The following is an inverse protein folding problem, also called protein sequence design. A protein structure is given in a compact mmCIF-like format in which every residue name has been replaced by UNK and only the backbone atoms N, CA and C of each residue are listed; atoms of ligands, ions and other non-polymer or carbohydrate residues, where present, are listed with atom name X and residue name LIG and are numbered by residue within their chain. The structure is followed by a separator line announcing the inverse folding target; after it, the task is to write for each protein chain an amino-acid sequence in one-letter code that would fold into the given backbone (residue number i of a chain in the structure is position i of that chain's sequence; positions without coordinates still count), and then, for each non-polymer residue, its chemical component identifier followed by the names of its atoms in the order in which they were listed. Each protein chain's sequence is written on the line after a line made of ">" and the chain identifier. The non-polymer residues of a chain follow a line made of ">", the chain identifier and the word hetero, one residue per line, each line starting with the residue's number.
data_IF_483558423875
#
_entry.id   IF_483558423875
#
_cell.length_a   1.000
_cell.length_b   1.000
_cell.length_c   1.000
_cell.angle_alpha   90.00
_cell.angle_beta   90.00
_cell.angle_gamma   90.00
#
_symmetry.space_group_name_H-M   'P 1'
#
loop_
_entity.id
_entity.type
_entity.pdbx_description
1 polymer ?
#
# COMPACT_ATOMS: atom_id res chain seq x y z
N UNK A 1 26.81 4.65 -21.01
CA UNK A 1 26.36 5.19 -19.83
C UNK A 1 25.21 4.15 -18.81
N UNK A 2 26.35 3.39 -18.13
CA UNK A 2 25.88 2.01 -17.43
C UNK A 2 25.27 2.29 -16.26
N UNK A 3 23.85 1.73 -15.98
CA UNK A 3 22.85 2.03 -15.02
C UNK A 3 23.69 0.95 -13.55
N UNK A 4 23.98 1.85 -12.64
CA UNK A 4 24.17 1.13 -10.94
C UNK A 4 22.74 1.07 -10.72
N UNK A 5 22.31 -0.60 -10.92
CA UNK A 5 21.37 -0.71 -10.26
C UNK A 5 21.85 -1.31 -8.96
N UNK A 6 22.40 -0.79 -7.60
CA UNK A 6 22.46 -1.40 -7.00
C UNK A 6 21.24 -2.27 -6.31
N UNK A 7 21.51 -3.70 -6.41
CA UNK A 7 21.11 -4.87 -6.10
C UNK A 7 20.80 -4.69 -4.31
N UNK A 8 19.60 -3.98 -4.01
CA UNK A 8 19.75 -3.60 -2.43
C UNK A 8 18.77 -5.29 -2.69
N UNK A 9 19.39 -5.87 -1.92
CA UNK A 9 19.55 -7.41 -1.21
C UNK A 9 18.16 -7.26 -0.98
N UNK A 10 16.51 -8.28 -1.22
CA UNK A 10 15.45 -8.14 -0.24
C UNK A 10 16.01 -9.05 0.64
N UNK A 11 15.21 -8.55 2.05
CA UNK A 11 15.55 -9.17 3.00
C UNK A 11 14.29 -8.95 3.09
N UNK A 12 13.32 -10.73 3.54
CA UNK A 12 11.92 -10.96 4.11
C UNK A 12 12.28 -10.28 4.94
N UNK A 13 10.73 -9.66 5.31
CA UNK A 13 10.58 -8.52 6.10
C UNK A 13 10.03 -9.24 7.27
N UNK A 14 9.87 -10.58 7.48
CA UNK A 14 9.68 -11.35 8.92
C UNK A 14 10.59 -11.01 10.48
N UNK A 15 11.94 -10.41 9.87
CA UNK A 15 12.92 -10.15 11.07
C UNK A 15 13.23 -8.99 11.80
N UNK A 16 11.92 -8.01 11.97
CA UNK A 16 11.73 -6.85 12.06
C UNK A 16 10.64 -6.72 12.79
N UNK A 17 9.45 -7.38 12.35
CA UNK A 17 8.34 -7.07 12.65
C UNK A 17 7.72 -7.61 14.30
N UNK A 18 8.59 -7.80 15.27
CA UNK A 18 7.99 -8.32 16.73
C UNK A 18 7.66 -7.39 17.01
N UNK A 19 8.59 -6.03 17.17
CA UNK A 19 8.03 -4.76 17.88
C UNK A 19 6.98 -3.85 17.43
N UNK A 20 6.90 -4.02 16.59
CA UNK A 20 6.13 -2.84 15.38
C UNK A 20 4.50 -3.74 15.39
N UNK A 21 4.24 -5.21 15.43
CA UNK A 21 3.05 -5.29 15.20
C UNK A 21 1.65 -4.97 16.59
N UNK A 22 2.46 -4.83 17.89
CA UNK A 22 1.61 -4.40 19.07
C UNK A 22 0.99 -2.85 19.01
N UNK A 23 2.17 -1.93 18.20
CA UNK A 23 1.58 -0.87 18.21
C UNK A 23 1.07 -0.36 16.98
N UNK A 24 1.04 -0.95 15.73
CA UNK A 24 -0.16 -1.50 15.16
C UNK A 24 -1.59 -1.06 15.46
N UNK A 25 -1.57 -2.53 16.14
CA UNK A 25 -2.73 -2.91 16.82
C UNK A 25 -3.41 -2.06 17.54
N UNK A 26 -2.61 -1.23 18.61
CA UNK A 26 -2.90 0.21 19.37
C UNK A 26 -3.74 0.96 18.48
N UNK A 27 -2.81 1.26 17.39
CA UNK A 27 -2.54 2.24 16.64
C UNK A 27 -4.26 2.15 15.26
N UNK A 28 -4.57 0.89 15.09
CA UNK A 28 -6.13 0.43 14.58
C UNK A 28 -6.65 0.70 15.42
N UNK A 29 -6.90 0.36 16.53
CA UNK A 29 -8.01 0.80 17.46
C UNK A 29 -8.35 2.00 17.82
N UNK A 30 -7.18 2.59 17.73
CA UNK A 30 -7.27 4.19 17.31
C UNK A 30 -8.35 4.90 16.47
N UNK A 31 -7.65 4.27 15.40
CA UNK A 31 -8.51 4.70 13.92
C UNK A 31 -10.08 3.89 13.90
N UNK A 32 -10.27 3.00 14.80
CA UNK A 32 -11.40 2.71 15.09
C UNK A 32 -12.62 3.70 15.71
N UNK A 33 -12.03 4.28 16.62
CA UNK A 33 -12.52 4.80 17.62
C UNK A 33 -12.49 6.35 16.82
N UNK A 34 -12.39 6.80 15.67
CA UNK A 34 -12.24 7.94 14.96
C UNK A 34 -11.08 8.71 14.81
N UNK A 35 -9.98 8.63 15.31
CA UNK A 35 -8.86 9.24 15.01
C UNK A 35 -7.86 8.90 13.94
N UNK A 36 -8.75 9.73 12.79
CA UNK A 36 -8.41 9.54 11.38
C UNK A 36 -7.00 10.19 11.25
N UNK A 37 -6.18 10.78 11.96
CA UNK A 37 -5.19 11.22 11.97
C UNK A 37 -3.91 10.29 12.11
N UNK A 38 -3.94 9.03 12.92
CA UNK A 38 -3.17 8.30 12.84
C UNK A 38 -2.86 7.65 11.80
N UNK A 39 -4.05 7.39 10.70
CA UNK A 39 -3.91 6.87 9.67
C UNK A 39 -2.38 7.55 8.67
N UNK A 40 -1.92 8.40 8.47
CA UNK A 40 -0.82 9.34 7.99
C UNK A 40 0.21 7.93 8.25
N UNK A 41 0.01 8.24 9.83
CA UNK A 41 1.37 7.84 11.06
C UNK A 41 1.95 6.14 9.70
N UNK A 42 0.47 5.66 10.20
CA UNK A 42 0.60 4.35 9.88
C UNK A 42 1.06 3.99 8.02
N UNK A 43 0.64 5.11 7.52
CA UNK A 43 0.22 4.88 5.92
C UNK A 43 1.70 4.73 5.36
N UNK A 44 2.56 6.16 6.21
CA UNK A 44 3.84 6.41 5.36
C UNK A 44 4.73 5.88 5.78
N UNK A 45 4.67 4.20 6.73
CA UNK A 45 5.31 3.23 7.28
C UNK A 45 5.37 2.40 6.13
N UNK A 46 4.07 2.41 5.16
CA UNK A 46 4.00 0.90 4.51
C UNK A 46 4.29 2.09 2.72
N UNK A 47 4.04 3.32 2.73
CA UNK A 47 3.79 3.72 1.37
C UNK A 47 5.02 3.15 0.42
N UNK A 48 6.12 3.22 1.10
CA UNK A 48 7.59 3.44 0.39
C UNK A 48 7.61 2.01 -0.12
N UNK A 49 7.12 0.63 0.49
CA UNK A 49 7.09 -0.35 0.49
C UNK A 49 5.81 -0.72 -0.82
N UNK A 50 4.77 -0.52 -0.38
CA UNK A 50 3.54 -0.13 -1.81
C UNK A 50 3.77 0.07 -3.46
N UNK A 51 4.45 1.66 -2.93
CA UNK A 51 4.86 2.24 -4.38
C UNK A 51 5.85 1.17 -5.06
N UNK A 52 7.03 0.50 -4.26
CA UNK A 52 7.85 -0.14 -5.16
C UNK A 52 7.24 -1.30 -5.47
N UNK A 53 6.36 -1.64 -5.21
CA UNK A 53 5.24 -3.06 -5.26
C UNK A 53 4.50 -2.58 -6.52
N UNK A 54 3.45 -1.12 -6.50
CA UNK A 54 3.23 -0.59 -7.42
C UNK A 54 4.08 -0.51 -8.31
N UNK A 55 4.99 -0.39 -9.07
CA UNK A 55 6.20 0.00 -9.59
C UNK A 55 6.48 -1.60 -10.16
N UNK A 56 6.52 -2.50 -9.64
CA UNK A 56 6.92 -3.85 -9.80
C UNK A 56 5.71 -4.40 -10.91
N UNK A 57 4.53 -4.02 -10.47
CA UNK A 57 2.85 -4.70 -11.13
C UNK A 57 2.78 -3.51 -12.40
N UNK A 58 3.00 -2.55 -12.18
CA UNK A 58 2.59 -1.62 -13.17
C UNK A 58 3.89 -1.79 -14.44
N UNK A 59 4.65 -2.44 -14.66
CA UNK A 59 5.84 -2.71 -15.51
C UNK A 59 6.73 -1.31 -16.02
N UNK A 60 7.09 -1.34 -14.35
CA UNK A 60 8.17 0.04 -14.70
C UNK A 60 7.56 1.48 -14.81
N UNK A 61 6.34 1.73 -14.92
CA UNK A 61 6.19 3.05 -15.73
C UNK A 61 5.60 3.94 -14.34
N UNK A 62 6.25 4.81 -14.19
CA UNK A 62 6.67 5.79 -12.74
C UNK A 62 5.47 6.43 -12.48
N UNK A 63 4.94 6.92 -13.81
CA UNK A 63 3.15 7.39 -13.73
C UNK A 63 1.83 6.66 -13.20
N UNK A 64 1.90 5.46 -13.61
CA UNK A 64 1.03 4.89 -13.63
C UNK A 64 0.74 3.77 -12.37
N UNK A 65 2.58 3.81 -11.48
CA UNK A 65 2.99 3.55 -10.66
C UNK A 65 2.47 4.35 -9.44
N UNK A 66 2.56 5.93 -9.31
CA UNK A 66 2.38 7.39 -8.60
C UNK A 66 0.70 6.85 -8.87
N UNK A 67 0.13 7.00 -10.05
CA UNK A 67 -1.55 6.77 -9.91
C UNK A 67 -1.99 6.08 -8.81
N UNK A 68 -1.75 4.67 -8.84
CA UNK A 68 -2.14 3.81 -8.51
C UNK A 68 -2.15 3.90 -6.83
N UNK A 69 -0.86 4.30 -6.34
CA UNK A 69 -0.33 4.63 -5.09
C UNK A 69 -1.77 5.70 -4.31
N UNK A 70 -1.27 6.80 -5.02
CA UNK A 70 -2.70 7.77 -4.81
C UNK A 70 -3.91 6.87 -4.56
N UNK A 71 -4.56 6.69 -5.51
CA UNK A 71 -5.91 5.70 -5.77
C UNK A 71 -5.92 4.80 -4.06
N UNK A 72 -4.86 4.12 -3.78
CA UNK A 72 -5.14 3.45 -2.87
C UNK A 72 -5.18 3.79 -1.77
N UNK A 73 -4.12 5.05 -1.48
CA UNK A 73 -3.80 6.03 -0.20
C UNK A 73 -5.76 6.48 -0.22
N UNK A 74 -6.52 6.90 -1.51
CA UNK A 74 -7.74 7.17 -1.09
C UNK A 74 -8.71 5.94 -0.66
N UNK A 75 -8.42 5.12 -1.47
CA UNK A 75 -9.04 3.99 -0.65
C UNK A 75 -8.91 3.36 0.72
N UNK A 76 -7.90 3.75 0.78
CA UNK A 76 -7.38 2.90 2.02
C UNK A 76 -7.69 3.87 3.15
N UNK A 77 -7.86 4.99 3.02
CA UNK A 77 -8.20 6.11 3.70
C UNK A 77 -9.72 5.86 4.08
N UNK A 78 -11.06 5.78 3.27
CA UNK A 78 -12.00 5.54 3.03
C UNK A 78 -12.60 4.09 3.79
N UNK A 79 -11.71 2.80 3.52
CA UNK A 79 -11.94 1.79 3.71
C UNK A 79 -11.55 1.21 5.08
N UNK A 80 -10.36 1.96 5.40
CA UNK A 80 -9.44 1.28 6.36
C UNK A 80 -10.05 1.82 8.31
N UNK A 81 -10.71 3.03 8.67
CA UNK A 81 -11.97 3.36 9.66
C UNK A 81 -12.80 2.16 9.74
N UNK A 82 -13.10 1.37 8.88
CA UNK A 82 -14.37 0.74 8.69
C UNK A 82 -13.87 -0.83 8.80
N UNK A 83 -12.95 -1.06 8.08
CA UNK A 83 -12.59 -2.60 8.65
C UNK A 83 -11.04 -2.71 10.03
N UNK A 84 -10.60 -1.83 10.37
CA UNK A 84 -9.82 -1.43 11.40
C UNK A 84 -9.97 -2.40 12.45
N UNK A 85 -11.04 -2.82 12.88
CA UNK A 85 -11.97 -3.84 13.93
C UNK A 85 -11.52 -4.76 13.71
N UNK A 86 -11.72 -5.34 12.32
CA UNK A 86 -11.11 -6.27 11.67
C UNK A 86 -9.71 -7.07 10.98
N UNK A 87 -8.91 -5.90 10.89
CA UNK A 87 -7.85 -5.93 9.99
C UNK A 87 -6.59 -6.29 11.54
N UNK A 88 -6.53 -8.17 11.57
CA UNK A 88 -5.47 -8.73 12.05
C UNK A 88 -3.91 -8.56 11.73
N UNK A 89 -3.64 -8.18 10.59
CA UNK A 89 -2.38 -8.24 9.94
C UNK A 89 -2.69 -6.61 8.57
N UNK A 90 -1.67 -5.61 9.18
CA UNK A 90 -2.38 -4.80 8.13
C UNK A 90 -1.70 -4.27 7.14
N UNK A 91 -0.27 -5.15 6.70
CA UNK A 91 0.36 -5.07 6.24
C UNK A 91 0.25 -5.85 4.61
N UNK A 92 -0.18 -6.80 5.18
CA UNK A 92 -1.19 -7.63 4.61
C UNK A 92 -2.69 -7.63 3.77
N UNK A 93 -3.12 -6.67 4.55
CA UNK A 93 -4.53 -6.35 4.33
C UNK A 93 -4.32 -5.24 3.17
N UNK A 94 -3.12 -3.87 3.38
CA UNK A 94 -2.49 -2.77 2.26
C UNK A 94 -2.25 -3.56 1.28
N UNK A 95 -1.24 -4.52 1.26
CA UNK A 95 -0.31 -5.01 -0.03
C UNK A 95 -1.75 -6.06 -0.76
N UNK A 96 -2.88 -6.60 0.14
CA UNK A 96 -3.82 -7.02 -1.44
C UNK A 96 -4.70 -6.10 -1.38
N UNK A 97 -5.31 -4.60 -0.83
CA UNK A 97 -5.60 -3.39 -1.19
C UNK A 97 -4.90 -3.03 -2.77
N UNK A 98 -4.05 -2.60 -2.67
CA UNK A 98 -3.12 -2.47 -3.34
C UNK A 98 -2.91 -2.97 -4.58
N UNK A 99 -2.54 -4.44 -4.47
CA UNK A 99 -2.61 -5.63 -5.62
C UNK A 99 -3.98 -5.30 -6.43
N UNK A 100 -5.04 -5.60 -6.07
CA UNK A 100 -6.05 -5.90 -6.65
C UNK A 100 -6.58 -4.38 -6.91
N UNK A 101 -6.02 -3.07 -6.92
CA UNK A 101 -5.85 -2.06 -7.25
C UNK A 101 -5.10 -1.77 -8.54
N UNK A 102 -3.97 -1.95 -8.58
CA UNK A 102 -2.99 -2.41 -9.90
C UNK A 102 -3.54 -3.20 -10.80
N UNK A 103 -3.93 -4.43 -10.64
CA UNK A 103 -4.59 -5.30 -11.52
C UNK A 103 -5.64 -4.56 -12.02
N UNK A 104 -7.13 -4.02 -11.18
CA UNK A 104 -8.20 -3.17 -11.81
C UNK A 104 -7.30 -1.52 -12.76
N UNK A 105 -6.59 -1.10 -12.48
CA UNK A 105 -5.79 0.00 -13.05
C UNK A 105 -5.52 -0.77 -14.11
N UNK A 106 -4.57 -1.68 -14.67
CA UNK A 106 -3.64 -2.50 -15.81
C UNK A 106 -4.76 -2.75 -16.20
N UNK A 107 -5.82 -3.36 -15.74
CA UNK A 107 -7.27 -3.52 -16.90
C UNK A 107 -7.68 -2.39 -17.71
N UNK A 108 -7.97 -1.71 -16.61
CA UNK A 108 -8.36 -0.15 -17.17
C UNK A 108 -7.79 0.85 -18.42
N UNK A 109 -6.54 0.76 -17.92
CA UNK A 109 -6.00 1.58 -18.95
C UNK A 109 -5.23 0.70 -20.38
N UNK A 110 -4.68 -0.45 -20.04
CA UNK A 110 -4.47 -1.46 -20.91
C UNK A 110 -5.55 -2.22 -21.95
N UNK A 111 -7.11 -2.23 -21.40
CA UNK A 111 -8.27 -3.00 -22.22
C UNK A 111 -9.08 -1.88 -22.70
N UNK A 112 -8.89 -0.48 -22.37
CA UNK A 112 -9.27 0.51 -23.82
C UNK A 112 -10.42 1.05 -22.95
N UNK A 113 -11.07 0.42 -21.76
CA UNK A 113 -12.26 1.51 -21.11
C UNK A 113 -12.04 2.68 -20.87
N UNK A 114 -11.71 3.66 -21.79
CA UNK A 114 -11.20 5.23 -21.65
C UNK A 114 -12.66 5.56 -21.16
N UNK A 115 -12.59 6.58 -19.97
CA UNK A 115 -13.31 7.24 -19.63
C UNK A 115 -14.05 7.99 -21.16
N UNK A 116 -15.23 7.98 -21.08
CA UNK A 116 -16.31 8.77 -21.82
C UNK A 116 -16.97 9.55 -20.87
#
# INVERSE_FOLDING_TARGET
>A
MQASFKRVRYIPSQAIESSTESQEQILLKSLSAGDRSVFWLLWSHYQDYLYRRCFQWMGSKHTDAEEALSRATLKAWNQLPKYAHKITNLRAWLTRLTHNLCCFLDAYLHRGYGLI
#
